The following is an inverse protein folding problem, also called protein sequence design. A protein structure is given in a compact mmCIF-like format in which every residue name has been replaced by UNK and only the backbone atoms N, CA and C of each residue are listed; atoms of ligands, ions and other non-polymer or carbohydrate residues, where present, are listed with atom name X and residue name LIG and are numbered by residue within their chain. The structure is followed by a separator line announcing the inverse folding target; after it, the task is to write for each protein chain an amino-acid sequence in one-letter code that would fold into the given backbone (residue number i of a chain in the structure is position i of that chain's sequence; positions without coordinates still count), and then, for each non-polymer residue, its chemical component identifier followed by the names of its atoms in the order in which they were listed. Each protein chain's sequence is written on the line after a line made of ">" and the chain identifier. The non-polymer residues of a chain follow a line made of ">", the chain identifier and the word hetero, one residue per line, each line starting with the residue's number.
data_IF_987124393836
#
_entry.id   IF_987124393836
#
_cell.length_a   1.000
_cell.length_b   1.000
_cell.length_c   1.000
_cell.angle_alpha   90.00
_cell.angle_beta   90.00
_cell.angle_gamma   90.00
#
_symmetry.space_group_name_H-M   'P 1'
#
loop_
_entity.id
_entity.type
_entity.pdbx_description
1 polymer ?
#
# COMPACT_ATOMS: atom_id res chain seq x y z
N UNK A 1 3.07 -20.86 -18.94
CA UNK A 1 1.99 -20.77 -20.57
C UNK A 1 1.41 -19.63 -20.65
N UNK A 2 1.65 -18.80 -21.12
CA UNK A 2 1.20 -17.99 -21.76
C UNK A 2 -0.74 -17.88 -22.62
N UNK A 3 -1.42 -17.43 -21.72
CA UNK A 3 -2.65 -17.03 -22.18
C UNK A 3 -2.80 -16.18 -23.13
N UNK A 4 -3.31 -17.00 -24.55
CA UNK A 4 -3.41 -16.44 -25.62
C UNK A 4 -4.85 -15.45 -25.12
N UNK A 5 -5.13 -13.71 -25.11
CA UNK A 5 -6.25 -13.18 -24.59
C UNK A 5 -7.26 -13.23 -25.81
N UNK A 6 -8.21 -14.39 -25.73
CA UNK A 6 -8.93 -14.71 -26.72
C UNK A 6 -10.15 -13.59 -26.99
N UNK A 7 -10.03 -12.94 -28.14
CA UNK A 7 -10.94 -12.03 -28.51
C UNK A 7 -12.56 -12.79 -28.36
N UNK A 8 -13.08 -11.82 -26.91
CA UNK A 8 -14.38 -12.41 -26.90
C UNK A 8 -15.53 -11.49 -26.88
N UNK A 9 -16.61 -12.05 -27.37
CA UNK A 9 -18.17 -11.07 -27.71
C UNK A 9 -19.13 -11.46 -27.20
N UNK A 10 -20.71 -10.72 -27.23
CA UNK A 10 -21.90 -11.32 -26.92
C UNK A 10 -21.93 -12.79 -27.39
N UNK A 11 -22.60 -13.97 -26.77
CA UNK A 11 -22.34 -14.88 -26.77
C UNK A 11 -21.29 -16.06 -26.43
N UNK A 12 -20.06 -15.40 -26.61
CA UNK A 12 -19.02 -16.11 -26.09
C UNK A 12 -19.34 -16.82 -24.89
N UNK A 13 -18.18 -18.08 -24.29
CA UNK A 13 -18.53 -18.76 -22.98
C UNK A 13 -17.06 -18.91 -22.71
N UNK A 14 -17.22 -19.48 -21.17
CA UNK A 14 -15.88 -19.96 -20.54
C UNK A 14 -14.81 -18.85 -19.84
N UNK A 15 -13.75 -19.33 -19.62
CA UNK A 15 -12.54 -18.51 -18.64
C UNK A 15 -12.35 -16.96 -19.32
N UNK A 16 -12.27 -17.05 -20.44
CA UNK A 16 -11.67 -15.82 -20.89
C UNK A 16 -13.17 -14.69 -20.34
N UNK A 17 -14.44 -14.59 -21.08
CA UNK A 17 -15.45 -14.07 -20.62
C UNK A 17 -15.53 -13.88 -19.12
N UNK A 18 -15.52 -15.11 -18.25
CA UNK A 18 -14.86 -15.06 -16.40
C UNK A 18 -14.04 -13.93 -16.16
N UNK A 19 -12.99 -13.30 -16.89
CA UNK A 19 -11.63 -12.77 -16.90
C UNK A 19 -12.16 -11.70 -17.13
N UNK A 20 -13.10 -10.95 -18.22
CA UNK A 20 -13.17 -10.13 -18.75
C UNK A 20 -14.01 -9.48 -17.37
N UNK A 21 -15.44 -10.29 -17.14
CA UNK A 21 -15.95 -9.80 -16.41
C UNK A 21 -15.67 -9.01 -14.94
N UNK A 22 -14.81 -10.45 -14.08
CA UNK A 22 -13.76 -9.81 -12.95
C UNK A 22 -13.20 -8.25 -13.35
N UNK A 23 -12.33 -8.42 -14.50
CA UNK A 23 -11.69 -7.33 -14.60
C UNK A 23 -12.92 -5.82 -14.65
N UNK A 24 -13.85 -5.83 -15.18
CA UNK A 24 -15.02 -5.12 -15.72
C UNK A 24 -15.68 -4.15 -14.25
N UNK A 25 -15.58 -5.20 -13.71
CA UNK A 25 -16.53 -5.32 -11.67
C UNK A 25 -15.41 -4.21 -11.38
N UNK A 26 -14.47 -4.91 -11.00
CA UNK A 26 -13.29 -4.22 -10.08
C UNK A 26 -12.98 -2.89 -10.39
N UNK A 27 -13.34 -2.73 -11.84
CA UNK A 27 -12.93 -1.09 -12.48
C UNK A 27 -14.13 -0.35 -12.46
N UNK A 28 -14.98 -1.12 -11.84
CA UNK A 28 -16.64 -0.30 -11.66
C UNK A 28 -17.33 -0.35 -13.08
N UNK A 29 -17.30 -0.98 -13.92
CA UNK A 29 -18.16 -1.10 -14.88
C UNK A 29 -19.06 -2.46 -14.94
N UNK A 30 -20.27 -2.40 -14.54
CA UNK A 30 -20.83 -3.69 -13.64
C UNK A 30 -21.40 -4.32 -15.10
N UNK A 31 -20.90 -5.75 -15.28
CA UNK A 31 -21.10 -6.32 -16.22
C UNK A 31 -22.14 -7.81 -15.26
N UNK A 32 -22.75 -7.64 -13.70
CA UNK A 32 -23.30 -8.51 -13.30
C UNK A 32 -22.37 -9.63 -12.73
N UNK A 33 -23.02 -10.88 -12.30
CA UNK A 33 -22.11 -11.75 -11.55
C UNK A 33 -21.59 -12.03 -12.72
N UNK A 34 -20.03 -12.64 -11.94
CA UNK A 34 -19.01 -13.56 -13.01
C UNK A 34 -19.62 -15.04 -12.95
N UNK A 35 -20.18 -14.93 -14.88
CA UNK A 35 -20.79 -16.25 -14.86
C UNK A 35 -19.67 -17.22 -15.85
N UNK A 36 -18.81 -16.33 -16.62
CA UNK A 36 -18.23 -16.73 -18.10
C UNK A 36 -19.25 -16.96 -19.04
N UNK A 37 -20.20 -16.22 -18.89
CA UNK A 37 -21.39 -16.07 -20.32
C UNK A 37 -21.16 -14.59 -20.54
N UNK A 38 -20.99 -14.46 -21.79
CA UNK A 38 -21.16 -12.94 -22.72
C UNK A 38 -22.50 -12.45 -22.92
N UNK A 39 -23.33 -11.60 -21.46
CA UNK A 39 -24.24 -11.47 -22.01
C UNK A 39 -24.85 -9.78 -22.17
N UNK A 40 -26.15 -9.29 -22.30
CA UNK A 40 -26.69 -8.09 -22.44
C UNK A 40 -25.21 -7.19 -21.77
N UNK A 41 -25.53 -7.58 -19.75
CA UNK A 41 -24.78 -6.87 -18.93
C UNK A 41 -23.71 -6.58 -19.35
N UNK A 42 -22.61 -7.46 -19.87
CA UNK A 42 -21.54 -7.79 -20.23
C UNK A 42 -21.03 -6.87 -21.43
N UNK A 43 -21.78 -7.21 -22.60
CA UNK A 43 -22.08 -5.70 -23.74
C UNK A 43 -21.95 -4.58 -23.35
N UNK A 44 -22.82 -4.47 -22.76
CA UNK A 44 -23.39 -3.13 -22.23
C UNK A 44 -21.56 -2.56 -21.25
N UNK A 45 -21.17 -3.31 -20.28
CA UNK A 45 -20.38 -2.57 -19.72
C UNK A 45 -18.67 -2.79 -20.45
N UNK A 46 -18.69 -3.45 -21.28
CA UNK A 46 -17.50 -3.62 -22.42
C UNK A 46 -17.65 -1.76 -23.18
N UNK A 47 -18.52 -1.74 -23.90
CA UNK A 47 -18.93 -0.38 -24.21
C UNK A 47 -18.60 0.74 -23.59
N UNK A 48 -18.93 0.79 -22.30
CA UNK A 48 -18.71 1.75 -21.34
C UNK A 48 -17.27 1.90 -20.93
N UNK A 49 -16.49 0.68 -20.83
CA UNK A 49 -15.56 0.89 -20.19
C UNK A 49 -14.74 1.34 -21.69
N UNK A 50 -14.65 0.59 -22.97
CA UNK A 50 -14.45 1.43 -23.83
C UNK A 50 -14.39 2.77 -23.97
N UNK A 51 -16.01 3.31 -24.12
CA UNK A 51 -16.11 4.87 -24.41
C UNK A 51 -15.10 5.80 -23.67
N UNK A 52 -15.53 5.70 -22.32
CA UNK A 52 -14.46 5.97 -20.78
C UNK A 52 -13.23 6.38 -20.96
N UNK A 53 -12.47 5.08 -22.27
CA UNK A 53 -10.79 4.99 -21.95
C UNK A 53 -10.53 5.24 -23.64
N UNK A 54 -11.47 6.24 -24.55
CA UNK A 54 -11.06 6.81 -25.22
C UNK A 54 -10.57 5.10 -26.85
N UNK A 55 -11.53 4.28 -26.81
CA UNK A 55 -11.14 3.22 -27.08
C UNK A 55 -12.49 3.12 -28.09
N UNK A 56 -12.58 2.52 -29.72
CA UNK A 56 -14.13 2.15 -30.28
C UNK A 56 -14.85 1.19 -29.24
N UNK A 57 -15.76 2.07 -29.30
CA UNK A 57 -16.80 0.92 -28.09
C UNK A 57 -17.66 0.13 -29.24
N UNK A 58 -16.76 -0.95 -29.84
CA UNK A 58 -17.68 -2.14 -30.80
C UNK A 58 -18.31 -3.20 -29.93
N UNK A 59 -17.87 -3.10 -28.50
CA UNK A 59 -18.65 -4.64 -27.54
C UNK A 59 -17.96 -5.54 -27.48
N UNK A 60 -16.68 -5.29 -28.20
CA UNK A 60 -15.97 -6.88 -28.50
C UNK A 60 -14.65 -6.89 -27.68
N UNK A 61 -14.25 -7.21 -26.84
CA UNK A 61 -12.88 -7.31 -26.34
C UNK A 61 -11.99 -8.30 -26.43
N UNK A 62 -11.66 -7.44 -27.87
CA UNK A 62 -10.15 -7.68 -28.50
C UNK A 62 -9.12 -7.03 -28.23
N UNK A 63 -7.29 -7.28 -28.51
CA UNK A 63 -6.58 -7.37 -27.78
C UNK A 63 -5.99 -5.77 -27.68
N UNK A 64 -7.02 -4.48 -28.30
CA UNK A 64 -6.75 -3.42 -27.80
C UNK A 64 -7.44 -3.43 -26.50
N UNK A 65 -9.13 -4.09 -26.40
CA UNK A 65 -9.76 -3.52 -24.96
C UNK A 65 -8.78 -4.29 -23.91
N UNK A 66 -8.51 -5.31 -24.25
CA UNK A 66 -7.35 -6.25 -23.13
C UNK A 66 -6.30 -5.72 -22.58
N UNK A 67 -5.75 -4.55 -24.05
CA UNK A 67 -4.75 -3.87 -23.52
C UNK A 67 -4.61 -2.89 -22.57
N UNK A 68 -5.92 -2.34 -22.61
CA UNK A 68 -6.32 -1.34 -21.74
C UNK A 68 -7.00 -1.91 -20.46
N UNK A 69 -7.36 -2.69 -20.76
CA UNK A 69 -7.70 -3.15 -19.40
C UNK A 69 -7.21 -4.00 -18.09
N UNK A 70 -6.08 -4.36 -18.95
CA UNK A 70 -4.68 -4.81 -18.07
C UNK A 70 -3.70 -3.57 -17.78
N UNK A 71 -3.73 -2.69 -18.38
CA UNK A 71 -3.04 -1.41 -18.18
C UNK A 71 -3.61 -0.57 -16.90
N UNK A 72 -5.23 -0.22 -16.88
CA UNK A 72 -5.78 0.27 -15.62
C UNK A 72 -5.54 -0.40 -15.06
N UNK A 73 -5.59 -2.33 -14.99
CA UNK A 73 -5.33 -2.67 -13.75
C UNK A 73 -4.04 -2.66 -13.01
N UNK A 74 -2.85 -2.62 -13.82
CA UNK A 74 -1.49 -2.44 -13.80
C UNK A 74 -1.51 -0.77 -12.89
N UNK A 75 -2.35 -0.03 -13.64
CA UNK A 75 -2.62 1.30 -12.96
C UNK A 75 -3.12 1.27 -11.96
N UNK A 76 -4.43 0.61 -11.37
CA UNK A 76 -4.81 0.34 -10.11
C UNK A 76 -3.97 -0.27 -9.04
N UNK A 77 -3.00 -1.00 -9.59
CA UNK A 77 -2.33 -1.97 -8.88
C UNK A 77 -0.70 -1.04 -8.44
N UNK A 78 -0.29 0.03 -9.29
CA UNK A 78 0.86 0.87 -9.38
C UNK A 78 0.25 2.16 -8.67
N UNK A 79 -1.18 2.24 -8.55
CA UNK A 79 -1.41 3.35 -7.99
C UNK A 79 -2.44 3.19 -6.26
N UNK A 80 -1.61 2.39 -6.02
CA UNK A 80 -2.26 1.44 -4.79
C UNK A 80 -1.59 1.23 -3.83
N UNK A 81 0.11 0.73 -4.54
CA UNK A 81 1.43 0.96 -3.75
C UNK A 81 1.87 1.76 -3.33
N UNK A 82 2.17 2.00 -2.10
CA UNK A 82 2.50 3.71 -1.29
C UNK A 82 4.28 3.58 -2.23
N UNK A 83 4.74 5.15 -2.22
CA UNK A 83 5.50 5.14 -1.92
C UNK A 83 6.84 4.44 -1.46
N UNK A 84 7.68 3.69 -1.91
CA UNK A 84 8.93 3.01 -0.87
C UNK A 84 9.97 4.02 -0.51
N UNK A 85 10.70 3.96 0.84
CA UNK A 85 12.00 4.74 0.83
C UNK A 85 12.64 3.04 1.54
N UNK A 86 13.80 3.56 1.61
CA UNK A 86 14.57 2.30 2.43
C UNK A 86 15.37 3.48 3.45
N UNK A 87 15.31 3.12 4.83
CA UNK A 87 15.74 3.49 6.27
C UNK A 87 17.31 3.30 5.13
N UNK A 88 18.07 2.48 4.88
CA UNK A 88 19.54 1.96 4.50
C UNK A 88 19.79 2.27 3.18
N UNK A 89 19.26 3.53 2.71
CA UNK A 89 19.47 3.88 0.98
C UNK A 89 20.81 4.90 1.17
N UNK A 90 21.92 4.51 0.76
CA UNK A 90 23.10 5.29 0.80
C UNK A 90 23.07 6.86 0.67
N UNK A 91 21.99 7.66 -0.08
CA UNK A 91 21.79 8.95 0.35
C UNK A 91 21.48 9.58 1.83
N UNK A 92 20.90 8.33 2.31
CA UNK A 92 20.72 9.05 4.05
C UNK A 92 20.82 8.04 5.00
N UNK A 93 21.14 6.68 4.65
CA UNK A 93 21.61 5.85 5.95
C UNK A 93 22.48 6.39 7.07
N UNK A 94 23.54 7.57 6.88
CA UNK A 94 24.58 7.90 7.09
C UNK A 94 24.30 8.98 8.13
N UNK A 95 22.84 9.86 7.84
CA UNK A 95 22.54 11.08 8.08
C UNK A 95 22.15 10.85 9.69
N UNK A 96 23.19 11.59 10.61
CA UNK A 96 22.64 11.33 12.41
C UNK A 96 20.81 11.60 12.76
N UNK A 97 20.48 10.67 13.32
CA UNK A 97 18.95 10.18 13.88
C UNK A 97 19.43 10.08 15.51
N UNK A 98 19.19 11.39 16.22
CA UNK A 98 19.87 11.09 17.68
C UNK A 98 19.15 12.42 18.22
N UNK A 99 18.79 12.07 19.65
CA UNK A 99 18.67 13.42 20.82
C UNK A 99 19.42 13.77 21.01
N UNK A 100 19.94 14.60 22.19
CA UNK A 100 20.61 15.61 22.32
C UNK A 100 21.46 14.20 23.09
N UNK A 101 22.83 14.22 22.86
CA UNK A 101 23.96 13.33 23.53
C UNK A 101 24.26 12.11 23.16
N UNK A 102 23.57 11.23 21.89
CA UNK A 102 23.84 10.28 21.72
C UNK A 102 24.43 10.18 19.89
N UNK A 103 25.58 10.61 19.73
CA UNK A 103 25.89 10.73 17.87
C UNK A 103 26.30 9.28 17.42
N UNK A 104 26.05 8.88 17.52
CA UNK A 104 26.31 7.18 17.01
C UNK A 104 25.21 6.66 16.24
N UNK A 105 23.65 7.33 16.22
CA UNK A 105 22.13 7.00 15.97
C UNK A 105 22.63 7.58 14.49
N UNK A 106 22.26 6.87 13.41
CA UNK A 106 21.63 7.29 12.45
C UNK A 106 20.57 7.08 11.43
N UNK A 107 19.70 7.43 10.68
CA UNK A 107 18.74 7.14 9.96
C UNK A 107 18.88 5.46 9.60
N UNK A 108 19.78 5.13 9.29
CA UNK A 108 19.77 3.77 8.64
C UNK A 108 19.77 2.81 10.06
N UNK A 109 20.50 3.17 11.11
CA UNK A 109 20.47 2.36 12.24
C UNK A 109 18.92 2.30 12.72
N UNK A 110 18.14 3.29 12.75
CA UNK A 110 16.82 3.90 13.82
C UNK A 110 16.20 4.62 13.27
N UNK A 111 16.14 4.77 11.75
CA UNK A 111 15.36 5.68 11.45
C UNK A 111 13.87 5.04 10.52
N UNK A 112 13.58 3.82 11.10
CA UNK A 112 12.50 3.13 10.70
C UNK A 112 10.81 3.70 11.08
N UNK A 113 10.58 4.26 11.74
CA UNK A 113 9.89 5.01 12.18
C UNK A 113 9.53 6.16 11.17
N UNK A 114 10.10 7.48 11.26
CA UNK A 114 10.26 8.25 10.28
C UNK A 114 10.38 7.63 9.18
N UNK A 115 10.55 6.88 8.97
CA UNK A 115 10.61 6.86 7.12
C UNK A 115 9.83 5.79 6.89
N UNK A 116 8.97 4.88 7.49
CA UNK A 116 7.19 4.83 6.92
C UNK A 116 6.08 5.95 6.95
N UNK A 117 6.65 6.53 7.90
CA UNK A 117 6.13 8.13 8.05
C UNK A 117 5.73 9.01 6.41
N UNK A 118 7.64 9.02 5.67
CA UNK A 118 8.08 9.46 5.06
C UNK A 118 6.96 9.15 3.72
N UNK A 119 6.70 7.46 3.71
CA UNK A 119 6.64 6.99 2.79
C UNK A 119 4.88 7.24 2.20
N UNK A 120 4.05 7.31 4.08
CA UNK A 120 2.87 7.78 4.21
C UNK A 120 2.33 9.34 3.32
N UNK A 121 3.46 9.87 3.77
CA UNK A 121 3.31 11.31 3.36
C UNK A 121 4.01 11.80 1.63
N UNK A 122 4.67 11.31 1.42
CA UNK A 122 4.83 11.09 0.40
C UNK A 122 3.88 10.61 -0.99
N UNK A 123 3.03 9.78 -0.23
CA UNK A 123 2.02 8.96 -0.93
C UNK A 123 0.89 9.81 -1.12
N UNK A 124 0.43 10.39 0.05
CA UNK A 124 -0.69 11.25 -0.73
C UNK A 124 -0.40 13.23 0.07
N UNK A 125 0.70 13.55 0.62
CA UNK A 125 0.71 14.97 0.66
C UNK A 125 1.62 15.77 0.25
N UNK A 126 2.72 15.46 0.45
CA UNK A 126 4.36 15.85 -0.05
C UNK A 126 5.14 14.86 -0.98
N UNK A 127 4.95 14.46 -2.24
CA UNK A 127 6.14 13.70 -3.06
C UNK A 127 6.94 13.81 -2.53
N UNK A 128 7.48 15.11 -2.51
CA UNK A 128 8.80 15.43 -2.16
C UNK A 128 9.30 15.13 -1.09
N UNK A 129 8.40 14.98 0.52
CA UNK A 129 8.72 14.63 1.62
C UNK A 129 10.03 13.19 1.83
N UNK A 130 11.28 13.08 1.63
CA UNK A 130 12.44 12.36 2.64
C UNK A 130 12.17 12.00 3.82
N UNK A 131 12.80 10.68 3.97
CA UNK A 131 13.12 9.87 5.62
C UNK A 131 13.98 10.93 6.30
N UNK A 132 14.98 11.82 5.52
CA UNK A 132 15.41 13.25 6.15
C UNK A 132 15.09 13.72 7.04
N UNK A 133 13.87 14.58 6.28
CA UNK A 133 12.79 15.68 6.97
C UNK A 133 11.80 14.90 7.38
N UNK A 134 11.75 13.91 7.43
CA UNK A 134 10.85 13.19 8.35
C UNK A 134 11.74 12.72 9.97
N UNK A 135 12.67 12.66 9.88
CA UNK A 135 13.31 12.03 10.98
C UNK A 135 14.10 13.65 11.76
N UNK A 136 13.88 14.66 11.03
CA UNK A 136 14.19 15.59 11.56
C UNK A 136 13.10 15.96 12.23
N UNK A 137 12.15 15.87 11.51
CA UNK A 137 10.96 16.68 12.62
C UNK A 137 10.51 15.97 13.75
N UNK A 138 10.59 14.49 13.79
CA UNK A 138 10.78 13.67 15.15
C UNK A 138 12.07 14.00 15.93
N UNK A 139 12.54 14.78 15.88
CA UNK A 139 13.95 15.08 16.78
C UNK A 139 13.67 16.54 16.98
N UNK A 140 13.46 17.66 16.27
CA UNK A 140 12.50 18.75 16.85
C UNK A 140 11.57 18.67 17.34
N UNK A 141 10.47 17.72 17.28
CA UNK A 141 9.33 17.51 17.92
C UNK A 141 9.58 17.08 19.40
N UNK A 142 10.79 16.53 19.59
CA UNK A 142 11.16 15.21 20.99
C UNK A 142 10.60 14.26 20.65
N UNK A 143 10.16 13.78 19.75
CA UNK A 143 9.63 12.48 19.77
C UNK A 143 10.73 10.88 19.60
N UNK A 144 12.18 11.71 19.47
CA UNK A 144 13.67 10.72 19.39
C UNK A 144 13.86 10.15 20.71
N UNK A 145 13.47 9.07 21.29
CA UNK A 145 13.96 8.47 22.31
C UNK A 145 15.20 7.58 21.83
N UNK A 146 15.83 7.58 23.58
CA UNK A 146 17.05 6.96 23.94
C UNK A 146 17.14 5.98 23.16
N UNK A 147 15.90 5.14 23.53
CA UNK A 147 16.71 3.59 22.76
C UNK A 147 15.48 2.96 22.49
N UNK A 148 14.56 3.35 21.46
CA UNK A 148 13.25 3.04 20.68
C UNK A 148 13.21 3.71 19.64
N UNK A 149 14.04 4.82 18.89
CA UNK A 149 14.01 4.87 17.50
C UNK A 149 13.28 6.35 17.87
N UNK A 150 11.59 6.19 17.73
CA UNK A 150 10.61 7.32 17.74
C UNK A 150 9.98 6.86 18.67
N UNK A 151 9.01 7.53 19.49
CA UNK A 151 7.85 7.78 20.40
C UNK A 151 6.82 7.84 19.40
N UNK A 152 5.46 6.48 20.15
CA UNK A 152 4.61 6.27 19.55
C UNK A 152 3.54 8.08 19.08
N UNK A 153 3.22 8.65 20.07
CA UNK A 153 2.54 10.16 19.75
C UNK A 153 3.37 10.60 18.73
N UNK A 154 4.75 10.61 18.00
CA UNK A 154 4.96 11.12 16.77
C UNK A 154 3.85 11.00 15.85
N UNK A 155 3.25 10.21 15.49
CA UNK A 155 2.41 9.40 14.21
C UNK A 155 1.00 10.59 14.59
N UNK A 156 0.52 10.72 15.48
CA UNK A 156 -0.33 11.56 15.74
C UNK A 156 -0.54 12.96 15.25
N UNK A 157 1.00 13.25 16.10
CA UNK A 157 1.46 14.43 16.42
C UNK A 157 1.48 14.84 14.84
N UNK A 158 2.41 13.94 13.87
CA UNK A 158 2.99 14.19 12.36
C UNK A 158 1.51 14.00 11.72
N UNK A 159 0.52 13.20 11.72
CA UNK A 159 -0.85 13.42 10.98
C UNK A 159 -1.53 14.42 11.25
N UNK A 160 -1.79 14.82 12.41
CA UNK A 160 -2.44 16.92 12.34
C UNK A 160 -1.36 17.69 11.60
N UNK A 161 -0.05 17.62 11.53
CA UNK A 161 0.20 18.51 10.95
C UNK A 161 0.73 18.45 9.29
N UNK A 162 0.34 17.09 8.83
CA UNK A 162 0.08 17.08 7.22
C UNK A 162 -1.43 16.92 7.23
N UNK A 163 -2.76 17.19 8.09
CA UNK A 163 -3.71 16.90 7.55
C UNK A 163 -4.35 15.89 7.49
N UNK A 164 -4.46 14.57 7.78
CA UNK A 164 -4.09 13.16 7.97
C UNK A 164 -5.21 13.01 8.99
N UNK A 165 -6.77 12.25 8.66
CA UNK A 165 -7.27 11.46 9.69
C UNK A 165 -6.48 10.40 10.32
N UNK A 166 -6.13 10.36 11.62
CA UNK A 166 -5.30 9.16 12.86
C UNK A 166 -6.20 8.65 13.46
N UNK A 167 -5.88 7.22 13.91
CA UNK A 167 -6.55 6.02 14.36
C UNK A 167 -5.33 5.38 15.42
N UNK A 168 -4.81 5.14 16.40
CA UNK A 168 -4.17 4.36 16.94
C UNK A 168 -4.90 3.38 17.47
N UNK A 169 -4.21 1.53 17.67
CA UNK A 169 -4.75 0.74 17.94
C UNK A 169 -3.98 -0.34 17.98
N UNK A 170 -4.22 -0.96 19.27
CA UNK A 170 -3.62 -2.45 19.70
C UNK A 170 -4.06 -3.37 18.82
N UNK A 171 -5.51 -3.40 18.27
CA UNK A 171 -5.91 -4.46 17.56
C UNK A 171 -6.04 -4.51 16.18
N UNK A 172 -5.40 -5.83 15.78
CA UNK A 172 -4.69 -6.61 14.72
C UNK A 172 -6.19 -6.26 13.27
N UNK A 173 -7.37 -7.04 13.97
CA UNK A 173 -8.93 -6.61 13.45
C UNK A 173 -8.88 -5.10 12.85
N UNK A 174 -8.48 -3.79 13.70
CA UNK A 174 -8.75 -2.84 13.11
C UNK A 174 -7.87 -2.54 12.66
N UNK A 175 -6.67 -2.55 11.97
CA UNK A 175 -5.90 -2.69 11.71
C UNK A 175 -6.09 -3.00 9.93
N UNK A 176 -6.73 -4.25 10.01
CA UNK A 176 -7.40 -4.84 8.60
C UNK A 176 -8.17 -3.97 8.30
N UNK A 177 -9.52 -3.85 9.16
CA UNK A 177 -10.38 -2.95 8.88
C UNK A 177 -9.78 -1.33 8.37
N UNK A 178 -8.75 -0.60 8.71
CA UNK A 178 -8.01 0.69 8.70
C UNK A 178 -7.70 -0.05 6.68
N UNK A 179 -6.83 -0.73 6.90
CA UNK A 179 -6.33 -1.47 5.37
C UNK A 179 -7.52 -1.78 4.09
N UNK A 180 -8.34 -2.43 4.59
CA UNK A 180 -9.45 -2.46 3.62
C UNK A 180 -10.44 -1.37 3.33
N UNK A 181 -10.37 -0.43 4.00
CA UNK A 181 -10.73 0.98 4.19
C UNK A 181 -9.84 2.17 3.26
N UNK A 182 -9.13 1.50 2.55
CA UNK A 182 -7.87 2.08 2.30
C UNK A 182 -6.83 2.90 2.74
N UNK A 183 -6.79 2.26 4.15
CA UNK A 183 -5.32 3.45 5.55
C UNK A 183 -4.30 2.68 5.07
N UNK A 184 -2.84 3.66 5.08
CA UNK A 184 -1.77 3.24 5.20
C UNK A 184 -1.52 2.91 6.56
N UNK A 185 -1.31 1.76 7.35
CA UNK A 185 -1.04 1.64 8.31
C UNK A 185 0.72 1.78 9.00
N UNK A 186 0.97 2.51 10.07
CA UNK A 186 2.05 2.18 10.25
C UNK A 186 2.43 1.06 11.48
N UNK A 187 2.46 0.24 11.32
CA UNK A 187 2.68 -1.06 12.60
C UNK A 187 4.17 -0.85 13.24
N UNK A 188 4.07 -0.99 14.62
CA UNK A 188 5.62 -1.17 15.47
C UNK A 188 5.32 -2.85 15.95
N UNK A 189 6.98 -3.43 15.28
CA UNK A 189 7.16 -4.85 15.54
C UNK A 189 7.85 -5.35 16.90
N UNK A 190 7.01 -6.12 17.59
CA UNK A 190 8.33 -6.88 18.80
C UNK A 190 8.99 -7.85 18.23
N UNK A 191 9.85 -8.37 18.50
CA UNK A 191 10.69 -9.71 18.36
C UNK A 191 9.95 -10.02 17.65
N UNK A 192 10.14 -11.04 16.74
CA UNK A 192 10.13 -12.18 15.15
C UNK A 192 10.56 -12.07 14.04
N UNK A 193 9.72 -12.18 13.27
CA UNK A 193 10.09 -12.61 11.77
C UNK A 193 10.66 -11.03 11.34
N UNK A 194 10.07 -9.76 11.81
CA UNK A 194 10.80 -8.53 10.94
C UNK A 194 11.70 -8.09 11.82
N UNK A 195 12.45 -8.90 13.08
CA UNK A 195 13.45 -8.09 13.94
C UNK A 195 13.16 -8.54 15.11
N UNK A 196 14.64 -8.76 15.26
CA UNK A 196 15.03 -9.26 16.53
C UNK A 196 14.67 -8.07 17.81
N UNK A 197 14.33 -7.04 18.03
CA UNK A 197 14.17 -6.11 18.61
C UNK A 197 12.46 -5.19 18.32
N UNK A 198 12.74 -3.69 18.39
CA UNK A 198 11.67 -3.25 17.40
C UNK A 198 11.74 -3.02 16.42
N UNK A 199 10.93 -2.31 15.66
CA UNK A 199 11.15 -2.46 14.33
C UNK A 199 9.43 -1.57 13.69
N UNK A 200 10.11 -0.37 12.82
CA UNK A 200 8.51 -0.20 12.12
C UNK A 200 8.60 -0.60 10.36
N UNK A 201 7.03 -0.87 10.56
CA UNK A 201 6.90 -1.20 9.16
C UNK A 201 5.92 -0.85 8.09
N UNK A 202 5.85 -0.57 6.50
CA UNK A 202 4.54 -0.29 6.47
C UNK A 202 3.62 -0.89 6.05
N UNK A 203 2.30 -1.29 6.71
CA UNK A 203 1.56 -2.40 5.72
C UNK A 203 0.35 -1.18 5.45
N UNK A 204 0.18 -1.50 3.90
CA UNK A 204 -0.36 -1.16 2.84
C UNK A 204 -1.71 -1.45 2.62
N UNK A 205 -1.65 -3.28 2.45
CA UNK A 205 -2.89 -3.64 1.43
C UNK A 205 -3.32 -5.13 2.85
N UNK A 206 -4.65 -5.62 2.27
CA UNK A 206 -4.60 -7.02 2.50
C UNK A 206 -4.97 -7.84 1.75
N UNK A 207 -4.52 -8.92 1.21
CA UNK A 207 -4.35 -10.09 0.05
C UNK A 207 -4.83 -11.11 0.28
N UNK A 208 -5.94 -11.44 0.29
CA UNK A 208 -6.41 -13.03 1.06
C UNK A 208 -6.21 -12.73 2.73
N UNK A 209 -5.20 -13.67 2.98
CA UNK A 209 -4.55 -14.11 4.32
C UNK A 209 -3.22 -13.46 4.67
N UNK A 210 -3.00 -12.74 3.84
CA UNK A 210 -1.60 -11.90 3.62
C UNK A 210 -2.24 -10.16 3.75
N UNK A 211 -0.89 -9.89 4.50
CA UNK A 211 -0.94 -8.19 4.40
C UNK A 211 0.69 -8.01 3.84
N UNK A 212 0.54 -7.25 2.78
CA UNK A 212 1.87 -6.61 1.84
C UNK A 212 2.01 -5.27 2.69
N UNK A 213 3.34 -5.30 2.89
CA UNK A 213 3.83 -4.06 3.46
C UNK A 213 5.23 -3.62 3.16
N UNK A 214 5.87 -2.50 3.53
CA UNK A 214 7.10 -2.01 3.10
C UNK A 214 8.01 -2.05 4.24
N UNK A 215 8.61 -3.23 4.35
CA UNK A 215 10.00 -3.09 5.63
C UNK A 215 11.14 -1.64 4.81
N UNK A 216 10.97 -0.46 5.68
CA UNK A 216 12.24 0.05 5.55
C UNK A 216 13.90 0.18 5.72
N UNK A 217 13.67 -1.36 6.25
CA UNK A 217 14.97 -1.70 6.59
C UNK A 217 15.76 -2.99 5.27
N UNK A 218 14.69 -3.48 4.74
CA UNK A 218 14.59 -4.63 4.07
C UNK A 218 13.62 -4.85 2.90
N UNK A 219 13.81 -4.32 2.00
CA UNK A 219 12.56 -4.18 0.64
C UNK A 219 11.99 -6.01 0.67
N UNK A 220 12.98 -6.89 1.01
CA UNK A 220 12.07 -8.39 0.34
C UNK A 220 11.06 -8.84 1.60
N UNK A 221 11.34 -8.14 2.79
CA UNK A 221 9.89 -8.61 3.28
C UNK A 221 9.39 -8.15 3.04
N UNK A 222 8.22 -8.07 2.02
CA UNK A 222 7.19 -7.54 1.46
C UNK A 222 5.84 -8.15 1.77
N UNK A 223 5.57 -8.69 2.59
CA UNK A 223 4.66 -9.71 2.82
C UNK A 223 4.56 -10.33 3.80
N UNK A 224 3.39 -10.60 4.27
CA UNK A 224 3.38 -11.51 5.78
C UNK A 224 2.16 -11.94 6.03
N UNK A 225 1.77 -13.27 6.76
CA UNK A 225 0.24 -14.03 7.22
C UNK A 225 -0.31 -12.78 8.31
N UNK A 226 -1.86 -12.70 8.32
CA UNK A 226 -2.37 -11.64 9.13
C UNK A 226 -2.25 -12.12 10.75
N UNK A 227 -1.71 -13.27 10.94
CA UNK A 227 -1.19 -14.39 12.40
C UNK A 227 -0.43 -13.64 12.33
N UNK A 228 0.48 -13.20 12.13
CA UNK A 228 1.84 -12.96 12.20
C UNK A 228 2.02 -11.72 13.10
N UNK A 229 0.78 -10.63 12.50
CA UNK A 229 0.85 -9.45 12.53
C UNK A 229 0.43 -9.63 14.40
N UNK A 230 -0.79 -10.52 14.39
CA UNK A 230 -1.47 -10.38 15.61
C UNK A 230 -0.41 -10.82 17.08
N UNK A 231 0.56 -11.76 16.42
CA UNK A 231 1.45 -12.22 17.51
C UNK A 231 2.88 -11.24 17.68
N UNK A 232 3.02 -10.41 16.78
CA UNK A 232 4.14 -9.56 16.55
C UNK A 232 4.19 -8.19 16.64
N UNK A 233 2.84 -7.70 16.18
CA UNK A 233 2.82 -6.54 16.34
C UNK A 233 2.03 -5.89 17.97
N UNK A 234 2.99 -4.70 18.01
CA UNK A 234 2.61 -3.83 19.13
C UNK A 234 1.61 -3.11 19.24
N UNK A 235 1.31 -1.84 18.06
CA UNK A 235 0.69 -0.83 18.02
C UNK A 235 0.82 -0.85 16.48
N UNK A 236 -0.71 -0.19 16.35
CA UNK A 236 -0.63 0.34 14.81
C UNK A 236 -0.98 1.84 14.85
N UNK A 237 -1.19 2.25 13.65
CA UNK A 237 -1.04 3.92 13.61
C UNK A 237 -1.38 3.79 11.77
N UNK A 238 -2.94 3.99 12.12
CA UNK A 238 -3.60 3.79 10.93
C UNK A 238 -3.88 5.84 10.23
N UNK A 239 -3.50 5.82 8.62
CA UNK A 239 -3.86 6.83 8.55
C UNK A 239 -4.46 6.83 7.38
N UNK A 240 -5.79 8.15 7.01
CA UNK A 240 -5.82 8.22 6.18
C UNK A 240 -5.91 9.69 5.32
N UNK A 241 -6.34 10.29 4.08
CA UNK A 241 -6.49 10.60 3.56
C UNK A 241 -7.47 12.36 3.78
#
# INVERSE_FOLDING_TARGET
>A
MLIKMQTVRRGSKGQAVAMLQGMLNELGFNCGRVDGSFGPATDKAVRQFQAAHGIVADGVAGPQTWGVLTSEKAKQNEAGEPVYYSQVDPRWRGVPFTSVGNKQQTIGSSGCGPTCMAMVLATWRNRGITPVQTCQLAVDGGFRTANSGTAWAYFGWIASKFGLKFKQTSLVADAVEALKSGALVVASMGPGYFTRGGHYILPWKVDGNLILCHDPALKQRSKAAIDLFKREALQYFCFWR
#
